data_IF_259756467784
#
_entry.id   IF_259756467784
#
_cell.length_a   1.000
_cell.length_b   1.000
_cell.length_c   1.000
_cell.angle_alpha   90.00
_cell.angle_beta   90.00
_cell.angle_gamma   90.00
#
_symmetry.space_group_name_H-M   'P 1'
#
loop_
_entity.id
_entity.type
_entity.pdbx_description
1 polymer ?
#
# COMPACT_ATOMS: atom_id res chain seq x y z
N UNK A 1 -7.44 7.86 3.25
CA UNK A 1 -7.30 7.28 4.38
C UNK A 1 -7.28 7.92 5.48
N UNK A 2 -8.26 8.29 6.56
CA UNK A 2 -7.71 8.68 7.81
C UNK A 2 -6.34 8.07 7.97
N UNK A 3 -5.33 9.61 7.95
CA UNK A 3 -3.66 9.40 8.76
C UNK A 3 -3.83 9.37 10.04
N UNK A 4 -4.73 9.51 11.16
CA UNK A 4 -4.66 9.20 12.21
C UNK A 4 -4.29 7.65 12.33
N UNK A 5 -5.53 7.14 11.94
CA UNK A 5 -5.48 6.00 12.16
C UNK A 5 -5.16 4.89 11.63
N UNK A 6 -4.26 5.19 10.48
CA UNK A 6 -3.50 4.64 9.87
C UNK A 6 -1.99 4.68 10.54
N UNK A 7 -1.59 5.31 11.31
CA UNK A 7 -0.40 5.57 12.10
C UNK A 7 -0.73 4.85 13.56
N UNK A 8 -2.26 4.43 14.15
CA UNK A 8 -2.05 4.14 14.87
C UNK A 8 -2.10 2.37 14.85
N UNK A 9 -2.31 2.11 13.22
CA UNK A 9 -2.82 0.44 12.56
C UNK A 9 -1.15 0.09 12.47
N UNK A 10 -0.36 1.27 11.91
CA UNK A 10 1.36 1.35 11.81
C UNK A 10 1.58 0.59 13.27
N UNK A 11 1.00 1.39 14.27
CA UNK A 11 2.25 1.13 15.29
C UNK A 11 2.00 -0.08 16.07
N UNK A 12 0.29 -0.63 16.14
CA UNK A 12 0.06 -2.47 15.95
C UNK A 12 0.33 -3.27 15.53
N UNK A 13 0.73 -3.04 14.03
CA UNK A 13 1.66 -4.14 13.19
C UNK A 13 2.40 -3.87 13.72
N UNK A 14 3.44 -2.70 13.88
CA UNK A 14 5.17 -3.57 14.24
C UNK A 14 4.84 -3.67 15.66
N UNK A 15 3.89 -3.68 16.48
CA UNK A 15 3.66 -4.49 17.84
C UNK A 15 3.72 -5.86 17.64
N UNK A 16 3.12 -6.52 17.04
CA UNK A 16 2.82 -7.73 16.86
C UNK A 16 3.70 -8.69 16.08
N UNK A 17 4.98 -7.62 14.88
CA UNK A 17 5.87 -7.85 14.33
C UNK A 17 6.86 -7.81 15.13
N UNK A 18 7.08 -7.56 16.34
CA UNK A 18 8.73 -7.23 17.28
C UNK A 18 9.44 -7.79 17.13
N UNK A 19 8.81 -8.83 17.43
CA UNK A 19 10.39 -10.44 17.32
C UNK A 19 10.75 -10.96 16.05
N UNK A 20 10.24 -9.86 14.75
CA UNK A 20 10.70 -10.44 13.62
C UNK A 20 11.30 -9.14 13.11
N UNK A 21 11.22 -7.94 13.59
CA UNK A 21 12.03 -6.91 13.07
C UNK A 21 13.18 -6.60 13.70
N UNK A 22 14.47 -6.61 13.24
CA UNK A 22 15.73 -6.54 13.21
C UNK A 22 15.91 -5.02 14.19
N UNK A 23 16.71 -5.58 14.77
CA UNK A 23 17.20 -4.51 15.97
C UNK A 23 17.29 -3.16 15.08
N UNK A 24 17.14 -1.94 15.49
CA UNK A 24 17.38 -0.66 14.75
C UNK A 24 17.52 -0.77 13.03
N UNK A 25 16.23 -1.77 12.87
CA UNK A 25 15.82 -1.93 11.37
C UNK A 25 15.54 -0.47 10.68
N UNK A 26 14.38 0.32 11.36
CA UNK A 26 14.04 1.29 10.93
C UNK A 26 14.71 2.89 10.67
N UNK A 27 16.29 2.44 11.87
CA UNK A 27 17.37 3.84 11.87
C UNK A 27 18.02 3.47 11.09
N UNK A 28 17.96 2.75 10.33
CA UNK A 28 19.23 2.72 9.67
C UNK A 28 19.34 4.24 8.73
N UNK A 29 20.37 4.64 8.46
CA UNK A 29 20.33 5.87 7.38
C UNK A 29 20.50 5.29 5.76
N UNK A 30 19.55 5.64 5.03
CA UNK A 30 19.60 5.32 3.59
C UNK A 30 19.47 6.67 2.75
N UNK A 31 20.90 6.97 2.59
CA UNK A 31 21.45 8.85 1.76
C UNK A 31 20.63 8.35 0.69
N UNK A 32 20.76 6.76 -0.62
CA UNK A 32 19.89 7.27 -1.50
C UNK A 32 18.30 7.06 -1.39
N UNK A 33 17.64 7.21 -0.65
CA UNK A 33 16.64 7.68 -0.08
C UNK A 33 15.86 9.00 0.65
N UNK A 34 17.15 9.97 0.51
CA UNK A 34 16.82 11.55 1.03
C UNK A 34 16.82 11.89 -0.50
N UNK A 35 15.44 12.97 -0.27
CA UNK A 35 14.59 13.74 -0.99
C UNK A 35 15.92 15.09 -0.98
N UNK A 36 16.08 15.62 -2.35
CA UNK A 36 17.08 16.82 -2.09
C UNK A 36 16.16 18.16 -1.21
N UNK A 37 17.46 18.90 -0.36
CA UNK A 37 16.71 20.03 0.55
C UNK A 37 15.98 21.01 -0.20
N UNK A 38 16.09 21.20 -1.35
CA UNK A 38 14.49 22.22 -2.07
C UNK A 38 13.65 21.42 -2.05
N UNK A 39 12.77 20.28 -1.78
CA UNK A 39 11.53 19.99 -1.54
C UNK A 39 11.27 20.41 -0.14
N UNK A 40 9.87 20.83 -0.05
CA UNK A 40 8.87 21.69 0.84
C UNK A 40 8.94 19.82 2.04
N UNK A 41 9.22 20.52 2.98
CA UNK A 41 9.24 19.05 4.23
C UNK A 41 10.16 17.86 3.71
N UNK A 42 11.22 17.98 2.70
CA UNK A 42 12.59 17.33 3.26
C UNK A 42 12.78 16.15 3.61
N UNK A 43 12.80 16.48 4.67
CA UNK A 43 13.03 15.59 6.55
C UNK A 43 12.04 15.01 6.21
N UNK A 44 10.29 15.50 6.55
CA UNK A 44 9.77 14.41 6.60
C UNK A 44 9.22 13.63 5.25
N UNK A 45 9.19 13.75 4.04
CA UNK A 45 9.24 13.15 2.69
C UNK A 45 10.32 12.01 3.09
N UNK A 46 11.47 12.26 3.46
CA UNK A 46 12.42 11.09 3.15
C UNK A 46 12.40 10.33 4.03
N UNK A 47 12.19 10.69 5.27
CA UNK A 47 11.84 10.11 6.65
C UNK A 47 10.77 8.87 5.98
N UNK A 48 10.03 9.23 5.77
CA UNK A 48 8.07 8.18 5.32
C UNK A 48 8.90 7.66 3.98
N UNK A 49 9.46 8.14 3.12
CA UNK A 49 10.23 7.35 1.60
C UNK A 49 10.75 6.39 2.57
N UNK A 50 11.51 6.19 3.25
CA UNK A 50 12.40 5.41 4.17
C UNK A 50 11.71 4.30 5.08
N UNK A 51 11.33 5.25 5.24
CA UNK A 51 10.12 4.29 6.34
C UNK A 51 9.50 3.37 5.83
N UNK A 52 8.85 3.90 4.24
CA UNK A 52 7.77 3.13 3.45
C UNK A 52 8.50 1.77 2.95
N UNK A 53 10.01 2.17 2.08
CA UNK A 53 10.68 1.21 1.40
C UNK A 53 10.90 -0.05 2.19
N UNK A 54 11.20 0.26 3.73
CA UNK A 54 11.87 -0.59 4.62
C UNK A 54 10.72 -1.38 5.12
N UNK A 55 9.56 -0.61 5.13
CA UNK A 55 8.23 -1.38 5.51
C UNK A 55 7.59 -2.48 4.88
N UNK A 56 7.86 -2.23 3.37
CA UNK A 56 7.68 -2.22 2.06
C UNK A 56 8.48 -3.47 2.02
N UNK A 57 9.89 -3.83 2.33
CA UNK A 57 10.76 -4.69 2.07
C UNK A 57 10.78 -6.13 3.10
N UNK A 58 10.56 -5.28 4.44
CA UNK A 58 10.29 -6.26 5.54
C UNK A 58 8.76 -7.08 5.25
N UNK A 59 7.80 -6.29 5.14
CA UNK A 59 6.67 -7.00 5.18
C UNK A 59 6.13 -7.90 4.02
N UNK A 60 7.16 -7.62 3.11
CA UNK A 60 7.11 -9.00 1.86
C UNK A 60 8.06 -9.92 2.21
N UNK A 61 8.99 -10.00 2.72
CA UNK A 61 10.12 -10.86 3.40
C UNK A 61 9.42 -11.85 4.38
N UNK A 62 8.63 -11.05 5.05
CA UNK A 62 7.68 -11.88 6.38
C UNK A 62 6.30 -12.61 5.63
N UNK A 63 5.86 -11.74 4.58
CA UNK A 63 4.91 -12.79 4.30
C UNK A 63 5.35 -13.39 3.58
N UNK A 64 5.77 -13.45 2.03
CA UNK A 64 6.12 -14.04 1.24
C UNK A 64 7.42 -15.21 1.48
N UNK A 65 7.80 -15.20 2.46
CA UNK A 65 9.04 -16.12 3.04
C UNK A 65 9.03 -15.83 4.37
N UNK A 66 7.76 -16.44 5.33
CA UNK A 66 7.96 -16.57 6.69
C UNK A 66 8.70 -17.17 6.89
N UNK A 67 9.28 -16.90 8.36
CA UNK A 67 10.08 -17.24 9.74
C UNK A 67 8.96 -19.11 9.82
N UNK A 68 9.47 -19.86 10.00
CA UNK A 68 8.66 -21.05 10.79
C UNK A 68 7.42 -21.00 11.70
N UNK A 69 7.83 -19.77 12.74
CA UNK A 69 7.03 -19.83 13.71
C UNK A 69 6.36 -17.83 13.84
N UNK A 70 6.07 -17.78 12.71
CA UNK A 70 4.82 -16.31 12.75
C UNK A 70 3.25 -17.29 12.71
N UNK A 71 2.74 -16.95 13.56
CA UNK A 71 1.29 -16.70 13.66
C UNK A 71 0.60 -16.14 12.90
N UNK A 72 -0.84 -16.86 12.35
CA UNK A 72 -0.95 -16.35 11.72
C UNK A 72 -1.67 -15.11 11.43
N UNK A 73 -1.81 -14.62 12.80
CA UNK A 73 -2.11 -12.72 13.25
C UNK A 73 -0.94 -12.33 12.60
N UNK A 74 0.53 -12.09 12.73
CA UNK A 74 1.65 -12.22 12.14
C UNK A 74 1.75 -12.56 10.41
N UNK A 75 1.36 -13.57 10.46
CA UNK A 75 1.49 -13.53 8.97
C UNK A 75 0.37 -12.40 8.44
N UNK A 76 -0.94 -12.23 8.96
CA UNK A 76 -1.72 -11.16 8.17
C UNK A 76 -0.84 -9.83 8.76
N UNK A 77 -0.31 -9.53 9.72
CA UNK A 77 0.04 -8.15 9.70
C UNK A 77 1.29 -8.21 8.98
N UNK A 78 2.22 -8.74 8.50
CA UNK A 78 3.04 -8.48 7.30
C UNK A 78 2.41 -8.46 6.14
N UNK A 79 1.34 -8.63 5.63
CA UNK A 79 0.94 -8.11 4.23
C UNK A 79 0.08 -6.64 4.94
N UNK A 80 -0.41 -6.24 5.67
CA UNK A 80 -0.53 -5.23 6.19
C UNK A 80 0.78 -4.26 6.50
N UNK A 81 1.62 -4.75 6.57
CA UNK A 81 3.10 -4.21 7.12
C UNK A 81 3.46 -3.39 5.36
N UNK A 82 3.51 -4.82 4.91
CA UNK A 82 3.66 -4.65 3.27
C UNK A 82 2.84 -3.29 2.37
N UNK A 83 1.86 -3.63 2.33
CA UNK A 83 0.77 -2.48 1.84
C UNK A 83 0.90 -0.98 2.30
N UNK A 84 0.69 -0.88 3.92
CA UNK A 84 1.62 0.19 4.24
C UNK A 84 2.95 0.97 3.56
N UNK A 85 3.68 -0.24 3.63
CA UNK A 85 4.87 0.27 3.44
C UNK A 85 4.71 1.31 1.72
N UNK A 86 4.07 0.18 1.13
CA UNK A 86 3.63 0.67 0.06
C UNK A 86 3.04 1.99 -0.73
N UNK A 87 2.14 2.25 0.32
CA UNK A 87 1.36 3.35 -0.04
C UNK A 87 2.36 4.70 0.61
N UNK A 88 2.67 4.79 1.65
CA UNK A 88 3.75 5.55 1.92
C UNK A 88 4.79 6.06 0.82
N UNK A 89 5.27 4.98 0.38
CA UNK A 89 6.10 5.36 -0.46
C UNK A 89 5.70 5.89 -2.23
N UNK A 90 4.08 5.66 -1.88
CA UNK A 90 3.43 6.56 -3.15
C UNK A 90 3.51 7.87 -3.02
N UNK A 91 2.60 7.67 -1.95
CA UNK A 91 2.33 9.68 -1.22
C UNK A 91 3.36 10.05 -1.81
N UNK A 92 4.66 9.82 -0.70
CA UNK A 92 5.28 10.58 -1.14
C UNK A 92 6.06 10.95 -2.27
N UNK A 93 6.30 9.66 -3.16
CA UNK A 93 6.47 10.05 -4.33
C UNK A 93 5.95 10.92 -5.40
N UNK A 94 4.11 10.76 -4.82
CA UNK A 94 3.00 11.76 -5.78
C UNK A 94 3.49 13.25 -5.41
N UNK A 95 3.77 13.54 -4.58
CA UNK A 95 4.49 14.84 -3.24
C UNK A 95 5.46 15.49 -3.87
N UNK A 96 6.38 14.37 -4.33
CA UNK A 96 8.22 15.19 -4.97
C UNK A 96 7.54 15.23 -6.29
N UNK A 97 6.61 14.87 -7.26
CA UNK A 97 6.65 14.90 -8.64
C UNK A 97 5.47 15.79 -8.86
N UNK A 98 4.61 16.19 -8.14
CA UNK A 98 4.06 17.85 -7.86
C UNK A 98 4.61 18.82 -7.59
N UNK A 99 5.68 18.57 -6.58
CA UNK A 99 6.76 19.83 -6.24
C UNK A 99 7.72 19.65 -7.49
N UNK A 100 8.20 18.83 -8.25
CA UNK A 100 8.76 18.83 -9.52
C UNK A 100 8.15 19.78 -10.57
N UNK A 101 7.16 19.42 -10.61
CA UNK A 101 5.80 19.73 -12.05
C UNK A 101 5.81 21.17 -11.65
N UNK A 102 5.38 21.68 -10.19
CA UNK A 102 5.37 22.85 -9.74
C UNK A 102 6.68 23.71 -9.85
N UNK A 103 8.07 23.27 -9.80
CA UNK A 103 8.64 24.29 -10.09
C UNK A 103 9.41 24.35 -11.67
N UNK A 104 9.41 23.47 -12.42
CA UNK A 104 9.30 23.27 -13.78
C UNK A 104 8.57 24.58 -14.52
N UNK A 105 6.77 24.44 -13.66
CA UNK A 105 6.10 25.37 -14.24
C UNK A 105 6.64 27.01 -14.24
N UNK A 106 6.75 26.89 -12.85
CA UNK A 106 7.35 28.62 -12.28
C UNK A 106 8.34 29.14 -13.47
N UNK A 107 9.52 27.76 -13.34
CA UNK A 107 10.93 28.17 -14.56
C UNK A 107 10.53 28.30 -16.24
N UNK A 108 9.12 27.88 -16.40
CA UNK A 108 9.21 27.49 -18.26
C UNK A 108 9.62 26.71 -18.49
N UNK A 109 10.08 25.42 -17.71
CA UNK A 109 10.77 24.48 -18.58
C UNK A 109 9.64 23.02 -18.38
N UNK A 110 10.38 22.25 -19.42
CA UNK A 110 9.84 20.66 -19.60
C UNK A 110 9.69 20.25 -18.17
N UNK A 111 9.06 19.27 -17.76
CA UNK A 111 8.65 18.63 -16.20
C UNK A 111 9.35 17.52 -16.29
N UNK A 112 9.78 17.05 -17.59
CA UNK A 112 10.26 15.91 -18.25
C UNK A 112 8.94 14.70 -18.05
N UNK A 113 8.24 14.01 -16.94
CA UNK A 113 7.35 13.16 -17.28
C UNK A 113 6.44 13.30 -15.50
N UNK A 114 6.91 14.22 -15.03
CA UNK A 114 6.69 13.71 -12.95
C UNK A 114 5.09 14.55 -13.07
N UNK A 115 4.33 15.00 -14.22
CA UNK A 115 3.10 15.47 -13.78
C UNK A 115 2.05 14.43 -14.39
N UNK A 116 2.78 13.79 -15.17
CA UNK A 116 2.00 12.55 -15.68
C UNK A 116 2.43 10.91 -14.54
N UNK A 117 3.65 11.30 -14.00
CA UNK A 117 3.62 10.12 -12.82
C UNK A 117 2.80 10.74 -12.15
N UNK A 118 2.98 11.88 -10.96
CA UNK A 118 1.76 12.21 -10.27
C UNK A 118 0.26 11.94 -10.78
N UNK A 119 -0.14 11.95 -11.97
CA UNK A 119 -1.60 11.53 -12.22
C UNK A 119 -1.62 9.82 -11.98
N UNK A 120 -0.87 9.63 -12.58
CA UNK A 120 -0.75 8.14 -12.70
C UNK A 120 -0.21 7.38 -10.98
N UNK A 121 -0.09 7.95 -10.07
CA UNK A 121 0.18 7.33 -8.92
C UNK A 121 -1.17 7.85 -8.25
N UNK A 122 -1.97 8.92 -8.38
CA UNK A 122 -3.19 9.58 -7.61
C UNK A 122 -4.63 8.91 -8.38
N UNK A 123 -4.44 8.65 -9.48
CA UNK A 123 -6.12 8.03 -10.55
C UNK A 123 -5.48 6.05 -10.70
N UNK A 124 -4.23 5.54 -10.20
CA UNK A 124 -4.83 4.37 -10.18
C UNK A 124 -3.46 3.80 -9.01
N UNK A 125 -2.14 3.96 -8.35
CA UNK A 125 -1.51 3.38 -7.51
C UNK A 125 -1.90 3.58 -6.27
N UNK A 126 -2.52 4.83 -5.75
CA UNK A 126 -2.69 5.28 -4.39
C UNK A 126 -4.30 4.23 -4.22
N UNK A 127 -4.96 4.74 -4.88
CA UNK A 127 -6.12 4.15 -4.91
C UNK A 127 -6.22 2.33 -4.51
N UNK A 128 -5.35 1.45 -5.66
CA UNK A 128 -5.46 0.47 -5.31
C UNK A 128 -4.32 -0.16 -4.39
N UNK A 129 -3.33 0.65 -4.00
CA UNK A 129 -3.15 0.48 -2.37
C UNK A 129 -3.99 0.72 -0.96
N UNK A 130 -4.85 1.71 -1.65
CA UNK A 130 -5.82 1.88 -0.60
C UNK A 130 -6.88 0.20 -0.26
N UNK A 131 -7.17 0.31 -1.58
CA UNK A 131 -8.05 -1.43 -1.81
C UNK A 131 -7.17 -2.55 -1.20
N UNK A 132 -5.84 -2.73 -1.70
CA UNK A 132 -4.85 -3.92 -0.78
C UNK A 132 -4.82 -3.46 0.57
N UNK A 133 -4.46 -2.86 1.22
CA UNK A 133 -4.89 -2.24 2.69
C UNK A 133 -6.17 -2.91 3.32
N UNK A 134 -7.37 -2.73 2.53
CA UNK A 134 -8.68 -2.66 3.45
C UNK A 134 -9.07 -4.44 3.40
N UNK A 135 -8.22 -5.08 2.10
CA UNK A 135 -8.28 -6.63 2.26
C UNK A 135 -7.25 -6.78 2.71
N UNK A 136 -6.36 -6.69 3.07
CA UNK A 136 -5.11 -7.29 3.95
C UNK A 136 -5.21 -7.42 6.03
N UNK A 137 -6.19 -5.45 5.55
CA UNK A 137 -6.91 -5.19 7.36
C UNK A 137 -7.92 -6.24 7.55
N UNK A 138 -9.11 -6.61 6.87
CA UNK A 138 -10.52 -7.86 6.86
C UNK A 138 -9.60 -8.62 7.43
N UNK A 139 -7.98 -9.58 6.81
CA UNK A 139 -7.66 -10.64 7.35
C UNK A 139 -7.44 -10.86 8.20
N UNK A 140 -6.64 -9.07 8.83
CA UNK A 140 -6.02 -9.15 10.25
C UNK A 140 -6.67 -8.88 11.38
N UNK A 141 -7.84 -7.96 10.82
CA UNK A 141 -8.63 -8.16 12.29
C UNK A 141 -9.49 -9.34 12.59
N UNK A 142 -9.61 -10.66 11.84
CA UNK A 142 -10.07 -11.82 12.14
C UNK A 142 -8.91 -12.42 13.10
N UNK A 143 -7.98 -12.11 13.51
CA UNK A 143 -7.15 -12.76 14.27
C UNK A 143 -6.63 -11.20 15.75
N UNK A 144 -7.36 -10.20 15.61
CA UNK A 144 -7.74 -9.28 16.74
C UNK A 144 -9.14 -9.36 17.88
N UNK A 145 -8.78 -9.17 19.02
CA UNK A 145 -9.76 -9.35 19.90
C UNK A 145 -11.09 -8.08 19.73
N UNK A 146 -12.19 -8.11 19.71
CA UNK A 146 -12.93 -7.11 19.48
C UNK A 146 -13.00 -5.78 19.91
N UNK A 147 -12.48 -5.67 20.99
CA UNK A 147 -11.64 -4.58 21.60
C UNK A 147 -10.62 -3.33 20.57
N UNK A 148 -9.77 -4.61 19.95
CA UNK A 148 -8.49 -4.05 19.29
C UNK A 148 -9.34 -3.56 17.89
N UNK A 149 -9.88 -4.59 17.24
CA UNK A 149 -10.76 -3.74 16.44
C UNK A 149 -11.53 -2.48 15.85
N UNK A 150 -12.23 -1.95 16.76
CA UNK A 150 -12.80 -1.11 16.40
C UNK A 150 -12.46 0.19 16.05
N UNK A 151 -11.04 0.93 16.62
CA UNK A 151 -10.41 1.94 15.87
C UNK A 151 -10.33 1.73 14.33
N UNK A 152 -10.33 0.01 13.59
CA UNK A 152 -9.86 0.19 12.08
C UNK A 152 -10.80 0.09 11.57
N UNK A 153 -12.34 -0.25 12.16
CA UNK A 153 -13.62 -0.51 10.91
C UNK A 153 -13.98 0.54 10.53
N UNK A 154 -13.55 1.56 10.60
CA UNK A 154 -13.86 3.04 9.70
C UNK A 154 -12.84 3.11 8.59
N UNK A 155 -11.52 2.11 8.49
CA UNK A 155 -11.12 2.05 7.46
C UNK A 155 -11.55 1.25 6.22
N UNK A 156 -11.86 0.28 6.46
CA UNK A 156 -13.38 -0.41 5.45
C UNK A 156 -14.27 -0.10 5.22
N UNK A 157 -14.91 0.85 5.42
CA UNK A 157 -16.02 1.72 4.77
C UNK A 157 -15.43 2.08 3.55
N UNK A 158 -15.92 1.87 1.93
CA UNK A 158 -16.04 2.51 0.94
C UNK A 158 -16.68 3.80 1.00
N UNK A 159 -16.15 4.94 0.99
CA UNK A 159 -17.02 6.32 0.50
C UNK A 159 -17.65 6.03 -0.32
N UNK A 160 -18.66 5.70 -0.57
CA UNK A 160 -19.42 5.90 -1.80
C UNK A 160 -19.37 7.03 -2.57
N UNK A 161 -18.67 8.03 -2.17
CA UNK A 161 -18.36 8.94 -2.81
C UNK A 161 -17.33 8.79 -4.40
N UNK A 162 -16.43 8.21 -3.70
CA UNK A 162 -15.10 8.13 -4.50
C UNK A 162 -15.55 6.64 -5.98
N UNK A 163 -16.62 6.33 -6.04
CA UNK A 163 -17.09 5.73 -7.19
C UNK A 163 -17.70 6.86 -8.43
N UNK A 164 -18.09 7.91 -8.35
CA UNK A 164 -19.09 9.04 -9.40
C UNK A 164 -17.16 9.42 -10.04
N UNK A 165 -16.09 9.04 -10.43
CA UNK A 165 -15.81 9.14 -11.22
C UNK A 165 -15.52 8.75 -12.30
N UNK A 166 -16.15 9.20 -13.13
CA UNK A 166 -16.21 8.51 -14.58
C UNK A 166 -15.12 7.27 -15.31
N UNK A 167 -15.20 5.49 -15.21
CA UNK A 167 -14.65 5.32 -15.96
C UNK A 167 -15.34 5.33 -17.40
N UNK A 168 -14.80 5.78 -18.56
CA UNK A 168 -14.74 5.68 -20.08
C UNK A 168 -15.10 4.13 -20.24
N UNK A 169 -15.94 3.85 -20.90
CA UNK A 169 -15.67 2.32 -21.44
C UNK A 169 -14.99 2.03 -22.41
N UNK A 170 -13.83 1.41 -22.19
CA UNK A 170 -13.18 0.59 -23.21
C UNK A 170 -13.69 -0.46 -23.56
N UNK A 171 -14.37 -1.09 -24.84
CA UNK A 171 -14.53 -1.94 -24.84
C UNK A 171 -14.16 -3.15 -24.69
N UNK A 172 -14.39 -4.12 -23.73
CA UNK A 172 -13.86 -5.50 -23.72
C UNK A 172 -14.19 -6.84 -24.70
N UNK A 173 -13.48 -7.12 -25.39
CA UNK A 173 -13.61 -8.05 -26.00
C UNK A 173 -13.54 -9.26 -25.40
N UNK A 174 -14.62 -10.39 -25.41
CA UNK A 174 -14.53 -11.49 -24.38
C UNK A 174 -13.55 -12.29 -24.54
N UNK A 175 -12.50 -12.18 -25.13
CA UNK A 175 -11.44 -13.16 -24.50
C UNK A 175 -10.09 -12.73 -23.08
N UNK A 176 -10.47 -12.60 -22.39
CA UNK A 176 -10.03 -11.89 -21.24
C UNK A 176 -10.06 -12.65 -20.03
N UNK A 177 -9.85 -14.26 -20.41
CA UNK A 177 -9.92 -14.96 -18.83
C UNK A 177 -8.44 -15.08 -18.75
N UNK A 178 -7.62 -15.03 -19.32
CA UNK A 178 -5.78 -15.32 -18.32
C UNK A 178 -5.37 -14.06 -19.05
N UNK A 179 -5.88 -13.19 -18.69
CA UNK A 179 -4.82 -11.31 -18.28
C UNK A 179 -4.32 -11.74 -17.31
N UNK A 180 -3.42 -12.47 -17.82
CA UNK A 180 -1.65 -12.21 -16.27
C UNK A 180 -1.21 -10.57 -16.71
N UNK A 181 -2.04 -9.88 -16.02
CA UNK A 181 -1.27 -8.38 -16.16
C UNK A 181 0.37 -8.73 -15.01
N UNK A 182 1.28 -8.28 -16.01
CA UNK A 182 2.57 -8.34 -15.04
C UNK A 182 2.61 -6.98 -14.22
N UNK A 183 2.25 -7.03 -12.58
CA UNK A 183 1.87 -6.28 -12.19
C UNK A 183 3.84 -5.81 -11.95
N UNK A 184 4.43 -4.53 -11.46
CA UNK A 184 5.81 -4.95 -11.00
C UNK A 184 6.48 -5.67 -10.08
N UNK A 185 5.74 -6.45 -9.59
CA UNK A 185 6.61 -7.96 -8.84
C UNK A 185 6.09 -8.77 -9.09
N UNK A 186 5.89 -9.24 -10.21
CA UNK A 186 5.31 -10.72 -10.78
C UNK A 186 4.28 -11.43 -10.46
N UNK A 187 3.42 -11.86 -11.71
CA UNK A 187 2.21 -12.69 -11.24
C UNK A 187 1.36 -12.65 -9.90
N UNK A 188 0.65 -11.83 -9.45
CA UNK A 188 0.26 -11.62 -8.59
C UNK A 188 -1.15 -12.48 -9.04
N UNK A 189 -1.27 -13.38 -7.91
CA UNK A 189 -2.86 -14.41 -8.19
C UNK A 189 -3.05 -13.54 -7.05
N UNK A 190 -5.01 -13.13 -7.30
CA UNK A 190 -5.65 -12.14 -6.48
C UNK A 190 -6.93 -13.97 -5.78
N UNK A 191 -5.87 -13.96 -4.70
CA UNK A 191 -6.43 -14.78 -3.45
C UNK A 191 -7.95 -14.95 -3.19
N UNK A 192 -7.86 -13.46 -2.89
CA UNK A 192 -9.20 -13.30 -2.42
C UNK A 192 -10.41 -13.15 -3.77
N UNK A 193 -9.89 -13.26 -5.08
CA UNK A 193 -10.62 -13.62 -5.86
C UNK A 193 -11.27 -15.52 -5.76
N UNK A 194 -9.76 -16.32 -5.88
CA UNK A 194 -9.89 -17.30 -5.74
C UNK A 194 -10.45 -18.08 -4.09
N UNK A 195 -10.81 -17.38 -3.14
CA UNK A 195 -11.19 -18.10 -1.89
C UNK A 195 -12.86 -17.38 -2.22
N UNK A 196 -13.23 -16.71 -2.89
CA UNK A 196 -15.12 -16.48 -2.93
C UNK A 196 -15.44 -17.38 -3.78
N UNK A 197 -14.67 -18.06 -4.65
CA UNK A 197 -15.11 -18.93 -6.00
C UNK A 197 -15.15 -20.54 -5.23
N UNK A 198 -14.06 -20.64 -4.28
CA UNK A 198 -13.72 -22.23 -3.68
C UNK A 198 -15.10 -21.86 -2.31
N UNK A 199 -15.67 -20.83 -2.06
CA UNK A 199 -16.61 -20.76 -0.88
C UNK A 199 -18.02 -20.92 -1.62
N UNK A 200 -18.35 -20.32 -2.85
CA UNK A 200 -19.36 -20.51 -3.32
C UNK A 200 -19.50 -22.08 -4.37
N UNK A 201 -18.63 -22.73 -4.43
CA UNK A 201 -18.49 -23.51 -4.69
C UNK A 201 -19.03 -25.13 -3.79
N UNK A 202 -18.66 -24.07 -2.45
CA UNK A 202 -19.54 -25.21 -1.41
C UNK A 202 -20.61 -24.93 -1.59
N UNK A 203 -21.63 -24.31 -1.10
CA UNK A 203 -23.05 -23.78 -1.07
C UNK A 203 -23.52 -24.89 -2.46
N UNK A 204 -23.19 -25.14 -3.26
CA UNK A 204 -24.32 -25.43 -4.50
C UNK A 204 -24.06 -27.05 -4.92
N UNK A 205 -24.42 -27.53 -3.56
CA UNK A 205 -24.23 -29.14 -3.48
C UNK A 205 -25.30 -29.82 -2.23
#
# INVERSE_FOLDING_TARGET
>A
MDSWTLRQLRALVLSDLNNFIPKDYFEQNMESLCLNNSFKSNGYLSFEYQWGYLAGKLGHKLYFNPPTNLSPRQVAASEVLMNLGMLASAEVSLSACEQIQTKALEKDIPDGNAGNVAIQLRTDSIPKLQENIRGALEQYLLHLPHHETRPYTSLLVISEEQNSVQTTPHQQTTDDIFDIKPNFYGIGINLNALWRRVMKGKNGR
#
